data_IF_746885538423
#
_entry.id   IF_746885538423
#
_cell.length_a   1.000
_cell.length_b   1.000
_cell.length_c   1.000
_cell.angle_alpha   90.00
_cell.angle_beta   90.00
_cell.angle_gamma   90.00
#
_symmetry.space_group_name_H-M   'P 1'
#
loop_
_entity.id
_entity.type
_entity.pdbx_description
1 polymer ?
#
# COMPACT_ATOMS: atom_id res chain seq x y z
N UNK A 1 16.82 21.06 -10.37
CA UNK A 1 16.12 20.02 -10.68
C UNK A 1 16.14 18.76 -10.03
N UNK A 2 15.25 18.40 -9.08
CA UNK A 2 14.99 17.23 -8.17
C UNK A 2 14.29 16.76 -9.04
N UNK A 3 14.89 15.46 -10.04
CA UNK A 3 14.20 14.55 -10.74
C UNK A 3 12.68 13.87 -9.55
N UNK A 4 11.91 13.90 -9.57
CA UNK A 4 10.85 13.33 -9.24
C UNK A 4 10.43 12.18 -8.63
N UNK A 5 11.49 11.43 -7.95
CA UNK A 5 12.03 10.15 -7.95
C UNK A 5 10.71 9.76 -6.92
N UNK A 6 10.20 8.71 -7.94
CA UNK A 6 8.76 7.86 -7.27
C UNK A 6 9.54 6.54 -7.51
N UNK A 7 9.01 5.85 -6.19
CA UNK A 7 9.02 4.70 -6.34
C UNK A 7 8.17 3.81 -6.16
N UNK A 8 8.38 2.59 -6.67
CA UNK A 8 7.23 1.55 -7.11
C UNK A 8 6.93 0.30 -5.83
N UNK A 9 5.51 -0.29 -5.61
CA UNK A 9 5.69 -1.24 -4.93
C UNK A 9 6.39 -2.52 -5.12
N UNK A 10 7.17 -2.20 -6.40
CA UNK A 10 8.21 -3.55 -6.40
C UNK A 10 9.75 -3.24 -5.86
N UNK A 11 10.10 -1.94 -6.02
CA UNK A 11 11.08 -1.55 -5.29
C UNK A 11 11.08 -1.46 -3.94
N UNK A 12 9.82 -1.20 -3.41
CA UNK A 12 9.84 -0.71 -1.74
C UNK A 12 9.79 -2.24 -0.98
N UNK A 13 8.98 -3.58 -1.83
CA UNK A 13 9.24 -4.80 -1.60
C UNK A 13 10.70 -5.40 -1.40
N UNK A 14 11.43 -4.92 -2.80
CA UNK A 14 12.80 -5.82 -2.60
C UNK A 14 14.07 -5.17 -1.46
N UNK A 15 13.74 -3.47 -0.95
CA UNK A 15 13.92 -2.65 -0.26
C UNK A 15 13.75 -3.58 1.17
N UNK A 16 12.85 -3.99 1.15
CA UNK A 16 11.69 -4.67 2.53
C UNK A 16 12.53 -5.62 2.88
N UNK A 17 12.50 -6.95 2.00
CA UNK A 17 13.07 -7.89 1.51
C UNK A 17 14.63 -7.80 1.57
N UNK A 18 15.41 -6.90 1.90
CA UNK A 18 16.62 -7.10 2.14
C UNK A 18 17.18 -6.62 3.49
N UNK A 19 16.12 -5.68 4.58
CA UNK A 19 16.06 -5.32 5.54
C UNK A 19 15.70 -6.41 6.34
N UNK A 20 14.89 -7.29 5.66
CA UNK A 20 13.78 -8.00 6.88
C UNK A 20 14.71 -9.63 6.70
N UNK A 21 15.57 -9.39 6.14
CA UNK A 21 15.99 -10.91 5.01
C UNK A 21 14.78 -12.14 5.01
N UNK A 22 14.23 -11.59 4.75
CA UNK A 22 12.87 -12.37 4.43
C UNK A 22 12.08 -12.12 3.13
N UNK A 23 11.15 -13.23 2.99
CA UNK A 23 10.36 -13.25 1.41
C UNK A 23 9.22 -12.79 1.29
N UNK A 24 8.76 -11.06 1.03
CA UNK A 24 7.05 -10.75 1.09
C UNK A 24 6.24 -11.81 0.86
N UNK A 25 6.33 -12.33 -0.14
CA UNK A 25 5.31 -13.44 0.01
C UNK A 25 4.76 -14.19 1.11
N UNK A 26 5.68 -14.99 2.25
CA UNK A 26 5.68 -15.33 3.21
C UNK A 26 5.45 -14.80 4.47
N UNK A 27 5.69 -13.61 4.55
CA UNK A 27 5.54 -12.78 5.98
C UNK A 27 4.14 -12.93 5.56
N UNK A 28 3.57 -12.09 7.45
CA UNK A 28 2.21 -12.32 7.71
C UNK A 28 1.99 -11.03 8.17
N UNK A 29 3.16 -9.88 7.64
CA UNK A 29 3.19 -8.16 8.48
C UNK A 29 4.08 -7.32 7.01
N UNK A 30 3.85 -6.66 6.22
CA UNK A 30 4.58 -6.08 5.58
C UNK A 30 4.77 -4.74 5.41
N UNK A 31 5.77 -3.96 6.47
CA UNK A 31 5.88 -2.32 6.36
C UNK A 31 6.43 -1.63 5.40
N UNK A 32 5.92 -1.09 4.60
CA UNK A 32 6.51 -0.06 3.71
C UNK A 32 6.47 1.06 3.81
N UNK A 33 6.01 1.88 4.78
CA UNK A 33 5.97 3.23 5.68
C UNK A 33 7.08 4.26 4.85
N UNK A 34 7.05 5.34 5.05
CA UNK A 34 7.84 5.92 4.76
C UNK A 34 9.07 6.19 4.12
N UNK A 35 8.74 5.28 2.64
CA UNK A 35 9.45 5.28 1.93
C UNK A 35 10.40 6.38 1.06
N UNK A 36 11.83 6.80 1.09
CA UNK A 36 12.07 7.71 0.01
C UNK A 36 13.29 6.93 -0.86
N UNK A 37 12.77 7.27 -2.64
CA UNK A 37 11.62 7.97 -2.87
C UNK A 37 10.28 7.68 -2.41
N UNK A 38 9.34 8.20 -2.40
CA UNK A 38 7.85 7.84 -1.77
C UNK A 38 7.41 7.21 -2.87
N UNK A 39 6.23 6.13 -2.52
CA UNK A 39 5.93 5.16 -3.69
C UNK A 39 4.95 6.10 -3.80
N UNK A 40 4.65 6.17 -5.50
CA UNK A 40 3.25 6.75 -6.11
C UNK A 40 2.47 5.82 -7.01
N UNK A 41 3.25 4.66 -7.59
CA UNK A 41 2.66 4.09 -8.06
C UNK A 41 2.08 2.29 -7.50
N UNK A 42 1.20 1.80 -7.26
CA UNK A 42 0.78 0.64 -6.83
C UNK A 42 1.32 -0.36 -7.94
N UNK A 43 1.83 -1.03 -7.98
CA UNK A 43 2.03 -2.61 -8.86
C UNK A 43 1.59 -3.82 -8.71
N UNK A 44 1.58 -5.29 -9.63
CA UNK A 44 1.26 -6.08 -9.16
C UNK A 44 1.86 -6.97 -8.34
N UNK A 45 3.10 -6.55 -7.79
CA UNK A 45 3.72 -6.97 -7.04
C UNK A 45 3.33 -7.40 -5.65
N UNK A 46 2.28 -6.65 -5.34
CA UNK A 46 1.49 -6.69 -3.77
C UNK A 46 1.00 -8.13 -3.90
N UNK A 47 0.61 -8.68 -5.10
CA UNK A 47 -0.54 -9.61 -5.15
C UNK A 47 0.46 -10.84 -5.40
N UNK A 48 1.98 -10.72 -4.89
CA UNK A 48 2.75 -12.13 -4.35
C UNK A 48 2.28 -11.94 -2.99
N UNK A 49 1.84 -11.22 -2.23
CA UNK A 49 1.93 -11.06 -0.64
C UNK A 49 0.14 -12.18 -0.58
N UNK A 50 0.32 -13.51 -0.68
CA UNK A 50 -0.15 -14.50 -0.36
C UNK A 50 -0.81 -14.52 0.99
N UNK A 51 0.13 -14.61 1.59
CA UNK A 51 0.40 -14.76 3.59
C UNK A 51 0.20 -13.84 3.93
N UNK A 52 -0.18 -12.47 3.27
CA UNK A 52 0.44 -11.06 4.19
C UNK A 52 -1.30 -10.80 4.82
N UNK A 53 -1.08 -10.39 5.94
CA UNK A 53 -2.07 -9.78 6.80
C UNK A 53 -2.58 -8.63 7.26
N UNK A 54 -1.08 -7.87 7.06
CA UNK A 54 -1.19 -6.72 7.31
C UNK A 54 0.31 -5.68 6.45
N UNK A 55 -0.15 -4.84 5.92
CA UNK A 55 0.03 -4.47 4.59
C UNK A 55 0.18 -2.97 5.22
N UNK A 56 1.36 -2.07 5.33
CA UNK A 56 1.59 -0.81 5.85
C UNK A 56 2.47 -0.19 4.58
N UNK A 57 1.54 0.96 3.68
CA UNK A 57 1.83 1.70 3.04
C UNK A 57 1.69 3.39 3.62
N UNK A 58 1.47 3.39 4.96
CA UNK A 58 1.47 4.55 5.18
C UNK A 58 2.80 5.81 5.17
N UNK A 59 2.47 7.10 4.69
CA UNK A 59 3.48 8.38 4.28
C UNK A 59 4.14 8.04 3.24
N UNK A 60 2.96 7.93 1.91
CA UNK A 60 3.82 7.75 0.78
C UNK A 60 2.92 8.96 -0.46
N UNK A 61 2.92 8.75 -1.61
CA UNK A 61 2.21 9.78 -2.75
C UNK A 61 1.67 8.68 -3.37
N UNK A 62 0.79 7.62 -3.04
CA UNK A 62 0.29 6.47 -3.51
C UNK A 62 -1.40 7.46 -3.82
N UNK A 63 -1.71 7.24 -5.10
CA UNK A 63 -2.62 8.26 -5.77
C UNK A 63 -3.60 7.35 -6.52
N UNK A 64 -3.63 6.24 -6.81
CA UNK A 64 -4.36 5.08 -7.00
C UNK A 64 -4.04 3.68 -6.19
N UNK A 65 -4.92 2.88 -5.71
CA UNK A 65 -5.14 1.99 -5.05
C UNK A 65 -5.22 0.79 -6.50
N UNK A 66 -5.07 0.02 -6.78
CA UNK A 66 -4.83 -1.46 -7.72
C UNK A 66 -3.98 -2.63 -7.55
N UNK A 67 -4.79 -3.40 -8.04
CA UNK A 67 -4.19 -5.06 -7.82
C UNK A 67 -3.86 -5.33 -6.51
N UNK A 68 -4.99 -5.24 -5.70
CA UNK A 68 -4.96 -5.77 -4.04
C UNK A 68 -5.02 -7.27 -4.21
N UNK A 69 -5.95 -7.81 -5.44
CA UNK A 69 -6.84 -9.30 -5.62
C UNK A 69 -5.99 -10.11 -5.62
N UNK A 70 -4.23 -10.39 -5.15
CA UNK A 70 -3.78 -11.04 -4.38
C UNK A 70 -3.72 -11.40 -3.09
N UNK A 71 -4.02 -10.27 -2.41
CA UNK A 71 -3.77 -10.12 -0.74
C UNK A 71 -5.13 -11.30 -0.14
N UNK A 72 -4.79 -12.54 -0.40
CA UNK A 72 -6.20 -13.10 0.09
C UNK A 72 -6.46 -12.90 1.55
N UNK A 73 -5.46 -13.17 2.32
CA UNK A 73 -5.10 -13.27 3.99
C UNK A 73 -5.09 -11.63 4.61
N UNK A 74 -5.07 -10.41 3.53
CA UNK A 74 -4.99 -9.51 4.11
C UNK A 74 -6.22 -8.83 4.91
N UNK A 75 -6.22 -8.90 6.62
CA UNK A 75 -7.09 -8.06 6.98
C UNK A 75 -6.32 -6.39 7.52
N UNK A 76 -5.43 -5.88 8.16
CA UNK A 76 -5.10 -5.21 7.77
C UNK A 76 -4.27 -3.95 6.68
N UNK A 77 -4.63 -3.01 6.39
CA UNK A 77 -4.37 -1.88 5.43
C UNK A 77 -4.16 -0.54 5.95
N UNK A 78 -2.79 -0.11 6.15
CA UNK A 78 -2.63 1.05 6.49
C UNK A 78 -2.17 1.82 5.42
N UNK A 79 -2.72 2.63 5.04
CA UNK A 79 -2.48 4.17 3.94
C UNK A 79 -2.73 5.84 4.50
N UNK A 80 -2.13 5.98 5.87
CA UNK A 80 -2.25 6.75 6.15
C UNK A 80 -1.19 7.96 5.41
N UNK A 81 -1.66 9.16 5.55
CA UNK A 81 -0.34 10.47 4.59
C UNK A 81 0.01 9.76 2.92
N UNK A 82 -1.30 9.58 1.99
CA UNK A 82 -0.85 8.72 0.80
C UNK A 82 -2.03 10.20 0.50
N UNK A 83 -1.96 10.64 -1.10
CA UNK A 83 -2.33 11.14 -2.25
C UNK A 83 -3.35 10.59 -2.72
N UNK A 84 -3.80 9.56 -1.80
CA UNK A 84 -5.37 8.55 -2.62
C UNK A 84 -6.41 9.73 -2.99
N UNK A 85 -6.37 9.90 -4.42
CA UNK A 85 -8.09 10.90 -4.69
C UNK A 85 -9.00 10.04 -4.93
N UNK A 86 -8.81 8.63 -5.31
CA UNK A 86 -9.95 7.62 -5.82
C UNK A 86 -10.01 6.12 -5.45
N UNK A 87 -10.60 5.57 -4.75
CA UNK A 87 -10.44 4.16 -3.77
C UNK A 87 -11.27 3.66 -4.59
N UNK A 88 -11.46 3.75 -5.94
CA UNK A 88 -12.11 2.86 -6.82
C UNK A 88 -11.54 1.15 -6.88
N UNK A 89 -10.48 1.05 -6.56
CA UNK A 89 -10.20 -0.65 -6.01
C UNK A 89 -10.09 -0.87 -4.76
N UNK A 90 -10.88 -0.40 -3.82
CA UNK A 90 -11.61 -0.80 -2.34
C UNK A 90 -12.88 -0.92 -1.96
N UNK A 91 -13.82 -0.25 -3.04
CA UNK A 91 -15.14 -0.58 -2.71
C UNK A 91 -15.74 -1.60 -2.77
N UNK A 92 -14.99 -2.97 -3.42
CA UNK A 92 -15.11 -4.31 -3.31
C UNK A 92 -14.43 -4.74 -1.90
N UNK A 93 -13.91 -4.44 -0.99
CA UNK A 93 -13.35 -4.90 0.41
C UNK A 93 -13.63 -4.25 2.07
N UNK A 94 -14.74 -2.91 1.07
CA UNK A 94 -14.78 -1.90 2.07
C UNK A 94 -15.34 -2.74 3.33
N UNK A 95 -15.73 -3.38 3.63
CA UNK A 95 -16.20 -3.89 5.35
C UNK A 95 -14.81 -4.74 5.64
N UNK A 96 -14.23 -4.78 5.64
CA UNK A 96 -12.41 -4.96 6.71
C UNK A 96 -11.35 -4.00 6.53
N UNK A 97 -11.22 -3.32 5.80
CA UNK A 97 -10.48 -2.05 6.49
C UNK A 97 -10.86 -1.05 7.21
N UNK A 98 -10.04 -0.81 8.77
CA UNK A 98 -10.22 0.49 9.31
C UNK A 98 -9.00 0.96 8.71
N UNK A 99 -9.99 1.97 8.15
CA UNK A 99 -9.59 3.55 7.92
C UNK A 99 -9.32 4.10 8.53
N UNK A 100 -8.09 4.23 9.29
CA UNK A 100 -7.53 5.56 9.86
C UNK A 100 -7.31 6.76 9.13
N UNK A 101 -8.51 7.37 8.98
CA UNK A 101 -8.27 8.33 7.58
C UNK A 101 -8.50 9.38 8.89
N UNK A 102 -7.71 10.00 9.70
CA UNK A 102 -7.83 11.24 10.25
C UNK A 102 -7.94 12.22 9.40
N UNK A 103 -7.75 12.70 8.32
CA UNK A 103 -7.90 13.75 7.40
C UNK A 103 -8.64 13.52 6.14
N UNK A 104 -9.66 13.01 5.68
CA UNK A 104 -10.25 12.56 4.82
C UNK A 104 -11.84 13.22 4.83
N UNK A 105 -12.61 14.43 4.62
CA UNK A 105 -14.41 14.75 4.67
C UNK A 105 -14.45 14.05 3.34
N UNK A 106 -15.89 13.20 4.34
CA UNK A 106 -16.62 12.37 3.54
C UNK A 106 -17.31 12.87 2.62
N UNK A 107 -17.19 13.87 2.30
CA UNK A 107 -18.34 14.84 0.80
C UNK A 107 -18.05 14.79 -0.85
N UNK A 108 -16.74 13.42 -0.81
CA UNK A 108 -16.36 13.48 -2.20
C UNK A 108 -16.65 12.01 -2.87
N UNK A 109 -17.82 11.35 -2.49
CA UNK A 109 -18.59 10.81 -2.96
C UNK A 109 -19.85 11.23 -3.46
N UNK A 110 -20.02 10.55 -5.06
CA UNK A 110 -21.77 10.73 -5.27
C UNK A 110 -22.43 9.47 -5.06
#
# INVERSE_FOLDING_TARGET
MAAKASMTTKEALAKWEEKTQQKASDTKEVLLYGQFPPIDKMDASISTLTSCEKLSLSTNLIEKIANLNGLKNLKILSLGRNLIKNLVGLVSHFNKFFFSRHDNNPTDLP
#
